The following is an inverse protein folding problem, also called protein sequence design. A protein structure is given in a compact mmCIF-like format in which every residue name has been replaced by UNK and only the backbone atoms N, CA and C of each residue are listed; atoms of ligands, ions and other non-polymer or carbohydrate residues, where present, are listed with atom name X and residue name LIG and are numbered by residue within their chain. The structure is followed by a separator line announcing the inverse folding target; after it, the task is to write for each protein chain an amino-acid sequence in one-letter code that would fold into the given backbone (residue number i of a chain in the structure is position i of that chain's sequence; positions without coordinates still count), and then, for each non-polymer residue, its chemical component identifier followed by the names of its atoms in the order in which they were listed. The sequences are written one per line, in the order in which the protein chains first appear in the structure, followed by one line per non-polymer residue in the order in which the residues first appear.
data_IF_687783129538
#
_entry.id   IF_687783129538
#
_cell.length_a   1.000
_cell.length_b   1.000
_cell.length_c   1.000
_cell.angle_alpha   90.00
_cell.angle_beta   90.00
_cell.angle_gamma   90.00
#
_symmetry.space_group_name_H-M   'P 1'
#
loop_
_entity.id
_entity.type
_entity.pdbx_description
1 polymer ?
#
# COMPACT_ATOMS: atom_id res chain seq x y z
N UNK A 1 21.83 9.18 7.10
CA UNK A 1 21.41 10.01 8.71
C UNK A 1 20.98 8.92 9.85
N UNK A 2 21.23 8.45 10.76
CA UNK A 2 20.89 7.61 11.80
C UNK A 2 19.41 7.97 12.10
N UNK A 3 18.05 7.48 11.67
CA UNK A 3 16.96 7.93 12.14
C UNK A 3 17.18 7.29 13.75
N UNK A 4 16.76 8.06 14.45
CA UNK A 4 16.61 7.42 16.27
C UNK A 4 15.30 6.47 16.25
N UNK A 5 15.75 5.46 16.87
CA UNK A 5 14.49 4.92 17.25
C UNK A 5 13.29 5.55 17.13
N UNK A 6 12.24 5.83 16.56
CA UNK A 6 11.35 6.74 16.04
C UNK A 6 10.05 6.15 17.31
N UNK A 7 9.30 7.01 17.68
CA UNK A 7 8.40 6.64 18.10
C UNK A 7 7.07 6.39 17.08
N UNK A 8 7.23 6.50 15.93
CA UNK A 8 6.46 6.68 15.13
C UNK A 8 5.71 4.85 14.60
N UNK A 9 4.32 4.74 14.57
CA UNK A 9 4.15 3.44 14.55
C UNK A 9 3.09 3.54 13.30
N UNK A 10 3.21 4.61 12.66
CA UNK A 10 3.43 4.75 11.26
C UNK A 10 3.60 5.86 10.27
N UNK A 11 3.88 5.30 9.16
CA UNK A 11 3.16 5.02 8.01
C UNK A 11 3.04 3.01 8.23
N UNK A 12 2.42 2.53 7.57
CA UNK A 12 2.45 0.98 7.43
C UNK A 12 3.81 0.69 6.40
N UNK A 13 3.86 1.47 5.54
CA UNK A 13 5.17 0.98 4.32
C UNK A 13 6.06 2.15 4.20
N UNK A 14 7.26 1.87 4.75
CA UNK A 14 8.40 2.50 4.68
C UNK A 14 9.34 2.58 3.87
N UNK A 15 9.54 1.56 2.91
CA UNK A 15 10.27 1.49 1.77
C UNK A 15 10.68 2.40 0.32
N UNK A 16 9.05 2.43 0.27
CA UNK A 16 9.03 3.60 -0.77
C UNK A 16 7.80 4.55 -0.02
N UNK A 17 7.58 5.70 -0.98
CA UNK A 17 6.90 6.80 -0.80
C UNK A 17 5.65 6.30 -1.96
N UNK A 18 4.34 6.28 -0.89
CA UNK A 18 3.01 5.49 -1.13
C UNK A 18 2.08 6.71 -1.15
N UNK A 19 0.79 6.73 -1.77
CA UNK A 19 -0.36 7.49 -1.73
C UNK A 19 -1.60 6.73 -2.13
N UNK A 20 -2.76 7.50 -1.57
CA UNK A 20 -3.61 7.16 -2.39
C UNK A 20 -4.16 5.45 -2.18
N UNK A 21 -4.49 4.96 -1.33
CA UNK A 21 -4.61 3.35 -1.07
C UNK A 21 -6.10 2.81 -1.46
N UNK A 22 -6.02 1.68 -2.34
CA UNK A 22 -6.80 1.34 -3.07
C UNK A 22 -7.00 0.21 -2.41
N UNK A 23 -7.54 -0.13 -1.24
CA UNK A 23 -7.19 -2.05 -0.45
C UNK A 23 -8.74 -2.72 -1.07
N UNK A 24 -7.95 -4.01 -1.45
CA UNK A 24 -9.13 -4.94 -1.64
C UNK A 24 -9.39 -6.21 -1.12
N UNK A 25 -10.11 -6.58 -0.97
CA UNK A 25 -10.06 -7.92 0.28
C UNK A 25 -10.28 -9.61 -0.70
N UNK A 26 -9.05 -10.02 -0.59
CA UNK A 26 -10.07 -11.04 -1.42
C UNK A 26 -9.18 -12.56 -0.51
N UNK A 27 -10.23 -13.53 -0.25
CA UNK A 27 -9.86 -14.78 0.72
C UNK A 27 -9.51 -13.92 2.13
N UNK A 28 -8.74 -14.39 2.36
CA UNK A 28 -7.71 -13.90 3.60
C UNK A 28 -6.48 -13.25 3.75
N UNK A 29 -6.50 -12.37 2.70
CA UNK A 29 -5.51 -11.55 2.14
C UNK A 29 -6.14 -9.80 1.97
N UNK A 30 -5.68 -8.79 2.36
CA UNK A 30 -5.84 -8.02 2.07
C UNK A 30 -5.03 -7.12 0.79
N UNK A 31 -5.29 -7.12 -0.17
CA UNK A 31 -4.36 -6.38 -1.52
C UNK A 31 -4.59 -4.71 -1.50
N UNK A 32 -3.24 -4.21 -1.13
CA UNK A 32 -3.68 -2.37 -1.20
C UNK A 32 -2.80 -2.31 -2.15
N UNK A 33 -3.33 -2.15 -3.22
CA UNK A 33 -2.67 -1.26 -3.98
C UNK A 33 -2.34 0.66 -3.65
N UNK A 34 -1.42 1.23 -4.51
CA UNK A 34 -0.92 2.70 -4.24
C UNK A 34 -0.36 3.03 -5.59
N UNK A 35 -0.73 4.25 -5.67
CA UNK A 35 0.97 5.40 -6.33
C UNK A 35 1.78 5.24 -5.74
N UNK A 36 2.55 5.47 -6.38
CA UNK A 36 4.04 5.83 -6.03
C UNK A 36 4.43 6.91 -6.45
N UNK A 37 4.63 7.76 -5.26
CA UNK A 37 5.59 8.88 -5.22
C UNK A 37 6.89 8.88 -5.54
N UNK A 38 7.94 9.28 -6.80
CA UNK A 38 8.82 9.58 -7.42
C UNK A 38 9.77 9.62 -6.31
N UNK A 39 11.18 8.92 -5.52
CA UNK A 39 11.56 9.17 -4.50
C UNK A 39 12.17 11.05 -4.62
N UNK A 40 12.61 11.22 -5.86
CA UNK A 40 13.14 12.68 -6.13
C UNK A 40 11.99 13.31 -6.32
N UNK A 41 10.87 13.14 -6.37
CA UNK A 41 9.77 13.96 -6.48
C UNK A 41 9.34 15.50 -5.71
N UNK A 42 9.21 16.54 -6.28
CA UNK A 42 9.44 17.70 -5.40
C UNK A 42 7.82 18.54 -5.72
N UNK A 43 6.96 17.66 -6.43
CA UNK A 43 5.79 17.69 -7.24
C UNK A 43 5.12 16.58 -7.15
N UNK A 44 3.91 16.11 -7.69
CA UNK A 44 3.37 14.95 -8.33
C UNK A 44 3.82 14.46 -9.09
N UNK A 45 4.91 13.19 -8.50
CA UNK A 45 5.44 12.44 -9.84
C UNK A 45 5.49 11.30 -9.83
N UNK A 46 4.36 10.70 -10.41
CA UNK A 46 4.00 9.04 -10.60
C UNK A 46 4.22 8.52 -11.53
N UNK A 47 4.40 7.27 -11.80
CA UNK A 47 4.93 6.60 -13.19
C UNK A 47 4.33 5.35 -12.91
N UNK A 48 3.80 4.49 -11.68
CA UNK A 48 3.42 2.96 -11.81
C UNK A 48 2.78 3.00 -10.58
N UNK A 49 1.97 1.91 -10.08
CA UNK A 49 1.48 1.58 -9.18
C UNK A 49 1.84 0.32 -8.61
N UNK A 50 2.37 0.07 -7.11
CA UNK A 50 2.34 -0.82 -6.31
C UNK A 50 1.28 -1.54 -5.92
N UNK A 51 1.65 -2.86 -5.30
CA UNK A 51 1.07 -3.55 -4.61
C UNK A 51 1.71 -3.89 -3.31
N UNK A 52 0.44 -4.33 -2.05
CA UNK A 52 1.25 -4.58 -1.00
C UNK A 52 0.18 -5.70 -0.35
N UNK A 53 0.55 -6.83 0.48
CA UNK A 53 -0.85 -7.51 1.14
C UNK A 53 0.12 -8.14 2.19
N UNK A 54 -1.06 -8.42 2.53
CA UNK A 54 -1.24 -8.41 4.25
C UNK A 54 -2.41 -9.85 4.86
N UNK A 55 -1.92 -10.64 5.57
CA UNK A 55 -3.15 -11.25 6.17
C UNK A 55 -3.06 -10.87 7.91
N UNK A 56 -2.89 -10.13 7.99
CA UNK A 56 -2.64 -9.77 9.32
C UNK A 56 -2.76 -8.20 9.55
N UNK A 57 -2.48 -7.40 8.92
CA UNK A 57 -3.42 -5.74 8.95
C UNK A 57 -1.69 -4.99 9.42
N UNK A 58 -0.68 -5.80 9.86
CA UNK A 58 0.54 -4.92 9.98
C UNK A 58 1.38 -5.39 9.41
N UNK A 59 2.08 -7.05 9.15
CA UNK A 59 3.00 -7.57 8.36
C UNK A 59 2.31 -7.08 6.68
N UNK A 60 3.13 -6.36 5.71
CA UNK A 60 3.18 -6.34 4.79
C UNK A 60 3.94 -6.32 3.82
N UNK A 61 3.96 -7.48 2.74
CA UNK A 61 4.72 -7.87 1.68
C UNK A 61 4.48 -6.83 0.37
N UNK A 62 5.93 -6.42 0.15
CA UNK A 62 5.64 -5.36 -1.38
C UNK A 62 6.34 -6.02 -2.02
N UNK A 63 4.81 -6.19 -3.00
CA UNK A 63 5.41 -6.74 -4.46
C UNK A 63 5.71 -6.30 -5.40
N UNK A 64 6.45 -4.61 -5.42
CA UNK A 64 7.02 -3.64 -6.41
C UNK A 64 5.37 -3.23 -7.24
N UNK A 65 6.39 -2.42 -8.20
CA UNK A 65 4.99 -2.09 -9.35
C UNK A 65 4.46 -3.34 -9.72
N UNK A 66 2.89 -3.26 -10.24
CA UNK A 66 2.33 -4.25 -10.67
C UNK A 66 1.93 -3.58 -12.33
N UNK A 67 1.62 -2.38 -12.54
CA UNK A 67 1.04 -1.72 -13.32
C UNK A 67 2.10 -0.75 -13.82
N UNK A 68 2.01 0.28 -14.81
CA UNK A 68 2.59 1.41 -15.36
C UNK A 68 2.36 1.97 -16.22
N UNK A 69 2.47 3.46 -16.41
CA UNK A 69 2.26 4.74 -17.35
C UNK A 69 2.26 3.35 -19.08
N UNK A 70 3.66 2.78 -18.83
CA UNK A 70 4.24 1.97 -20.42
C UNK A 70 2.80 1.11 -20.50
N UNK A 71 2.21 0.47 -19.90
CA UNK A 71 1.19 -0.64 -20.13
C UNK A 71 -0.16 0.29 -21.03
N UNK A 72 -0.17 1.33 -20.76
CA UNK A 72 -1.03 2.03 -22.02
C UNK A 72 -0.34 2.40 -23.09
N UNK A 73 -0.59 1.90 -24.31
CA UNK A 73 0.14 1.86 -25.59
C UNK A 73 -0.21 3.23 -26.00
N UNK A 74 -0.97 4.03 -25.96
CA UNK A 74 -1.73 5.00 -26.33
C UNK A 74 -1.32 6.50 -25.69
N UNK A 75 -0.70 6.14 -24.62
CA UNK A 75 0.12 7.20 -23.81
C UNK A 75 1.76 7.15 -24.19
N UNK A 76 1.88 8.41 -23.77
CA UNK A 76 3.75 8.14 -24.19
C UNK A 76 4.36 9.39 -23.19
N UNK A 77 3.73 9.78 -21.93
CA UNK A 77 4.39 10.66 -21.06
C UNK A 77 5.03 9.31 -20.35
N UNK A 78 5.79 10.10 -19.43
CA UNK A 78 6.30 9.78 -18.25
C UNK A 78 6.20 10.24 -16.62
N UNK A 79 4.74 10.71 -16.50
CA UNK A 79 4.09 11.03 -14.99
C UNK A 79 2.58 11.30 -15.46
N UNK A 80 1.82 10.85 -14.23
CA UNK A 80 0.56 11.29 -14.06
C UNK A 80 -0.19 9.69 -13.72
N UNK A 81 0.75 8.56 -13.25
CA UNK A 81 -0.20 7.73 -12.88
C UNK A 81 -0.72 7.81 -11.01
N UNK A 82 -2.14 8.62 -11.47
CA UNK A 82 -2.75 8.55 -10.57
C UNK A 82 -3.09 7.89 -9.31
N UNK A 83 -4.15 8.21 -8.30
CA UNK A 83 -4.98 7.40 -7.42
C UNK A 83 -5.60 5.80 -8.43
N UNK A 84 -5.42 5.05 -8.53
CA UNK A 84 -6.39 3.61 -9.47
C UNK A 84 -7.71 3.22 -8.41
N UNK A 85 -7.98 2.50 -9.08
CA UNK A 85 -9.23 1.84 -7.95
C UNK A 85 -9.22 0.28 -8.60
N UNK A 86 -8.82 -0.75 -7.85
CA UNK A 86 -8.85 -2.13 -8.63
C UNK A 86 -10.18 -2.73 -7.89
N UNK A 87 -10.79 -3.79 -8.97
CA UNK A 87 -12.01 -4.89 -8.65
C UNK A 87 -11.76 -5.95 -8.88
N UNK A 88 -12.50 -7.05 -8.29
CA UNK A 88 -12.17 -8.28 -9.12
C UNK A 88 -13.30 -8.57 -9.84
N UNK A 89 -14.00 -9.25 -10.78
CA UNK A 89 -15.79 -9.52 -10.93
C UNK A 89 -14.87 -11.10 -12.13
N UNK A 90 -15.46 -12.16 -12.08
CA UNK A 90 -15.48 -13.69 -12.53
C UNK A 90 -14.26 -13.78 -13.02
N UNK A 91 -13.55 -13.87 -11.49
CA UNK A 91 -11.98 -14.03 -11.93
C UNK A 91 -11.23 -13.24 -12.63
N UNK A 92 -11.37 -12.46 -12.86
CA UNK A 92 -10.50 -11.42 -13.85
C UNK A 92 -11.07 -9.82 -12.55
N UNK A 93 -9.30 -9.68 -12.62
CA UNK A 93 -8.90 -7.74 -11.94
C UNK A 93 -8.96 -7.02 -13.21
N UNK A 94 -9.59 -6.07 -12.54
CA UNK A 94 -9.70 -5.12 -13.55
C UNK A 94 -8.81 -3.20 -12.39
N UNK A 95 -7.98 -2.72 -13.14
CA UNK A 95 -7.76 -1.69 -12.87
C UNK A 95 -7.97 -0.50 -13.75
N UNK A 96 -8.46 0.42 -12.89
CA UNK A 96 -9.04 1.55 -13.15
C UNK A 96 -7.92 2.80 -13.02
N UNK A 97 -7.33 3.27 -14.10
CA UNK A 97 -6.40 3.99 -13.54
C UNK A 97 -6.03 5.22 -14.37
N UNK A 98 -6.45 6.34 -13.54
CA UNK A 98 -6.23 7.75 -14.20
C UNK A 98 -4.83 8.09 -14.64
N UNK A 99 -4.62 8.68 -16.04
CA UNK A 99 -3.97 9.22 -16.56
C UNK A 99 -4.02 10.66 -16.48
N UNK A 100 -3.17 11.85 -15.56
CA UNK A 100 -3.67 13.14 -15.42
C UNK A 100 -3.89 13.99 -16.57
N UNK A 101 -4.73 14.41 -17.04
CA UNK A 101 -5.08 15.44 -18.04
C UNK A 101 -5.25 14.66 -19.35
N UNK A 102 -5.62 12.77 -19.07
CA UNK A 102 -5.98 12.07 -20.13
C UNK A 102 -6.48 11.24 -20.07
N UNK A 103 -7.49 11.44 -18.91
CA UNK A 103 -8.97 10.48 -18.81
C UNK A 103 -8.34 9.16 -17.74
N UNK A 104 -9.35 8.23 -17.81
CA UNK A 104 -9.19 7.02 -16.38
C UNK A 104 -8.99 6.14 -17.81
N UNK A 105 -8.10 5.22 -17.76
CA UNK A 105 -8.01 4.12 -18.67
C UNK A 105 -8.35 2.46 -17.82
N UNK A 106 -8.12 1.64 -17.95
CA UNK A 106 -8.36 0.33 -17.79
C UNK A 106 -7.35 -1.06 -17.61
N UNK A 107 -6.86 -1.80 -17.07
CA UNK A 107 -6.09 -2.81 -17.24
C UNK A 107 -6.80 -3.88 -16.55
N UNK A 108 -6.39 -5.49 -17.18
CA UNK A 108 -6.99 -6.37 -17.13
C UNK A 108 -6.20 -7.33 -16.72
N UNK A 109 -6.07 -8.35 -16.06
CA UNK A 109 -5.56 -9.72 -15.36
C UNK A 109 -5.94 -10.64 -15.46
N UNK A 110 -5.36 -12.19 -15.01
CA UNK A 110 -6.10 -12.84 -14.19
C UNK A 110 -5.69 -13.12 -12.85
N UNK A 111 -4.70 -12.47 -12.64
CA UNK A 111 -4.54 -12.17 -10.96
C UNK A 111 -4.24 -11.08 -10.48
N UNK A 112 -4.23 -10.87 -9.10
CA UNK A 112 -4.32 -9.66 -8.21
C UNK A 112 -2.92 -8.87 -8.53
N UNK A 113 -1.76 -9.79 -8.53
CA UNK A 113 -0.48 -9.23 -9.03
C UNK A 113 -0.04 -9.21 -10.61
N UNK A 114 -0.87 -9.00 -11.45
CA UNK A 114 -1.04 -9.54 -12.93
C UNK A 114 -0.46 -10.51 -13.52
N UNK A 115 0.08 -10.21 -14.78
CA UNK A 115 0.41 -8.58 -15.88
C UNK A 115 -0.88 -8.22 -16.09
N UNK A 116 -1.05 -6.89 -15.76
CA UNK A 116 -2.23 -6.62 -16.26
C UNK A 116 -1.79 -5.81 -17.89
N UNK A 117 -2.52 -5.73 -18.73
CA UNK A 117 -2.99 -5.28 -19.97
C UNK A 117 -4.01 -4.61 -20.16
N UNK A 118 -3.80 -3.56 -21.09
CA UNK A 118 -4.55 -2.48 -21.60
C UNK A 118 -5.43 -3.44 -22.95
N UNK A 119 -7.10 -3.65 -22.76
CA UNK A 119 -7.45 -4.39 -23.25
C UNK A 119 -8.36 -3.14 -25.08
N UNK A 120 -7.88 -2.04 -24.34
CA UNK A 120 -8.92 -1.21 -25.26
C UNK A 120 -7.76 -0.04 -26.24
N UNK A 121 -6.58 0.22 -25.76
CA UNK A 121 -5.71 0.98 -26.89
C UNK A 121 -6.33 2.60 -26.92
N UNK A 122 -7.13 2.62 -25.56
CA UNK A 122 -7.43 4.16 -25.14
C UNK A 122 -8.14 4.28 -24.19
N UNK A 123 -8.41 5.68 -23.62
CA UNK A 123 -9.42 5.78 -22.18
C UNK A 123 -10.59 4.81 -22.47
N UNK A 124 -10.93 4.57 -20.95
CA UNK A 124 -12.47 4.40 -21.37
C UNK A 124 -13.06 5.36 -20.67
N UNK A 125 -13.13 6.17 -20.14
CA UNK A 125 -13.24 7.83 -19.60
C UNK A 125 -12.33 8.98 -20.14
N UNK A 126 -13.10 10.16 -20.69
CA UNK A 126 -12.03 11.06 -20.75
C UNK A 126 -12.91 12.21 -21.60
N UNK A 127 -13.30 13.08 -20.27
CA UNK A 127 -14.11 14.46 -20.43
C UNK A 127 -13.04 15.26 -20.89
N UNK A 128 -12.35 15.90 -21.92
CA UNK A 128 -11.33 16.41 -23.10
C UNK A 128 -11.51 17.90 -22.30
N UNK A 129 -12.41 18.76 -22.31
CA UNK A 129 -12.53 20.16 -21.34
C UNK A 129 -11.88 19.81 -20.32
N UNK A 130 -11.27 19.34 -20.03
CA UNK A 130 -10.75 19.44 -18.38
C UNK A 130 -9.90 18.20 -18.16
N UNK A 131 -9.35 18.66 -16.92
CA UNK A 131 -7.75 17.62 -16.57
C UNK A 131 -8.96 16.43 -15.65
N UNK A 132 -10.03 16.75 -15.06
CA UNK A 132 -10.54 16.42 -13.41
C UNK A 132 -11.04 15.12 -13.61
N UNK A 133 -10.89 14.19 -14.34
CA UNK A 133 -11.23 12.43 -14.78
C UNK A 133 -9.93 11.70 -14.05
N UNK A 134 -9.89 11.94 -12.59
CA UNK A 134 -9.45 11.26 -11.85
C UNK A 134 -10.00 10.55 -10.65
N UNK A 135 -9.10 9.52 -9.78
CA UNK A 135 -9.89 9.22 -8.65
C UNK A 135 -10.56 8.24 -8.77
N UNK A 136 -10.58 7.64 -9.92
CA UNK A 136 -12.03 6.32 -10.07
C UNK A 136 -12.04 5.38 -8.81
N UNK A 137 -12.95 4.84 -8.14
CA UNK A 137 -13.74 4.02 -7.31
C UNK A 137 -14.69 3.25 -7.99
N UNK A 138 -14.56 2.08 -8.05
CA UNK A 138 -15.54 1.29 -9.04
C UNK A 138 -16.43 0.31 -7.58
N UNK A 139 -17.63 -0.01 -7.84
CA UNK A 139 -18.40 -0.73 -6.79
C UNK A 139 -19.41 -1.35 -7.99
N UNK A 140 -19.52 -2.89 -7.37
CA UNK A 140 -20.57 -3.64 -7.79
C UNK A 140 -21.49 -3.49 -7.09
N UNK A 141 -22.29 -3.83 -7.31
CA UNK A 141 -23.95 -3.84 -6.05
C UNK A 141 -24.14 -5.14 -6.56
N UNK A 142 -25.13 -5.41 -5.18
CA UNK A 142 -25.53 -6.94 -5.28
C UNK A 142 -26.48 -7.39 -6.08
N UNK A 143 -27.03 -6.31 -6.67
CA UNK A 143 -27.70 -7.03 -8.21
C UNK A 143 -27.02 -7.12 -9.14
N UNK A 144 -25.45 -6.86 -9.04
CA UNK A 144 -24.34 -7.03 -10.12
C UNK A 144 -24.11 -5.80 -10.89
N UNK A 145 -25.27 -4.85 -10.84
CA UNK A 145 -24.82 -3.68 -11.91
C UNK A 145 -23.46 -2.82 -11.02
N UNK A 146 -22.13 -2.91 -11.93
CA UNK A 146 -21.07 -1.44 -11.44
C UNK A 146 -21.33 -0.36 -11.72
N UNK A 147 -21.07 0.60 -10.63
CA UNK A 147 -20.83 1.82 -11.02
C UNK A 147 -19.10 2.45 -10.60
N UNK A 148 -19.52 3.35 -11.35
CA UNK A 148 -17.81 4.20 -11.56
C UNK A 148 -18.08 5.61 -11.01
N UNK A 149 -17.66 5.68 -9.92
CA UNK A 149 -17.50 7.24 -9.22
C UNK A 149 -16.34 8.06 -9.70
N UNK A 150 -16.03 9.05 -9.85
CA UNK A 150 -14.47 9.79 -9.92
C UNK A 150 -14.74 11.45 -9.84
N UNK A 151 -13.46 11.63 -9.82
CA UNK A 151 -13.46 13.28 -9.78
C UNK A 151 -12.87 14.77 -8.94
N UNK A 152 -12.72 15.27 -9.53
CA UNK A 152 -12.18 16.84 -8.75
C UNK A 152 -12.71 18.14 -9.12
N UNK A 153 -13.32 19.16 -8.67
CA UNK A 153 -14.04 19.24 -7.47
C UNK A 153 -15.40 18.47 -7.20
N UNK A 154 -16.11 17.88 -8.62
CA UNK A 154 -17.11 17.56 -8.89
C UNK A 154 -16.87 15.81 -9.27
N UNK A 155 -18.29 15.44 -8.58
CA UNK A 155 -18.39 14.24 -8.42
C UNK A 155 -18.97 13.48 -9.70
N UNK A 156 -18.60 12.71 -10.45
CA UNK A 156 -19.70 12.30 -11.21
C UNK A 156 -19.75 10.12 -11.31
N UNK A 157 -20.44 10.07 -12.02
CA UNK A 157 -20.48 8.88 -11.98
C UNK A 157 -20.89 8.07 -13.31
N UNK A 158 -21.14 7.07 -13.63
CA UNK A 158 -21.25 6.39 -15.53
C UNK A 158 -21.46 4.52 -14.34
N UNK A 159 -22.38 4.41 -14.84
CA UNK A 159 -22.14 2.79 -15.19
C UNK A 159 -21.66 2.23 -16.01
N UNK A 160 -21.10 0.99 -15.31
CA UNK A 160 -20.27 -0.30 -16.17
C UNK A 160 -20.96 -1.57 -16.98
N UNK A 161 -21.01 -2.01 -18.06
CA UNK A 161 -21.22 -2.95 -18.71
C UNK A 161 -20.72 -3.89 -17.87
N UNK A 162 -21.04 -5.29 -17.63
CA UNK A 162 -20.41 -6.46 -17.26
C UNK A 162 -19.49 -7.13 -17.89
N UNK A 163 -18.71 -6.70 -18.84
CA UNK A 163 -17.34 -6.97 -19.54
C UNK A 163 -16.69 -5.65 -18.55
N UNK A 164 -16.93 -5.21 -17.71
CA UNK A 164 -16.05 -3.81 -16.95
C UNK A 164 -15.07 -2.98 -17.22
N UNK A 165 -15.40 -3.18 -18.59
CA UNK A 165 -14.45 -2.24 -19.81
C UNK A 165 -15.11 -1.51 -21.07
N UNK A 166 -16.53 -1.67 -20.67
CA UNK A 166 -16.98 -0.81 -21.15
C UNK A 166 -18.22 0.05 -20.48
N UNK A 167 -18.69 0.94 -20.95
CA UNK A 167 -19.61 1.91 -20.43
C UNK A 167 -20.92 1.85 -20.76
N UNK A 168 -22.22 2.45 -20.21
CA UNK A 168 -23.63 2.54 -19.94
C UNK A 168 -24.24 3.73 -19.76
N UNK A 169 -24.81 4.16 -20.84
CA UNK A 169 -26.02 5.54 -20.90
C UNK A 169 -24.80 6.53 -20.47
N UNK A 170 -25.05 7.98 -19.78
CA UNK A 170 -24.18 8.85 -19.81
C UNK A 170 -23.81 9.39 -18.25
N UNK A 171 -22.61 9.90 -18.68
CA UNK A 171 -21.94 10.48 -17.69
C UNK A 171 -22.76 11.56 -16.83
N UNK A 172 -23.00 11.15 -15.52
CA UNK A 172 -23.79 12.01 -14.73
C UNK A 172 -22.94 12.48 -13.44
N UNK A 173 -22.71 14.15 -13.60
CA UNK A 173 -22.15 15.06 -12.45
C UNK A 173 -23.33 14.74 -11.73
N UNK A 174 -23.08 14.28 -10.30
CA UNK A 174 -23.98 14.07 -8.90
C UNK A 174 -24.38 15.28 -8.04
N UNK A 175 -24.77 15.68 -7.50
CA UNK A 175 -25.08 16.70 -6.70
C UNK A 175 -24.20 16.86 -5.89
N UNK A 176 -24.09 18.40 -5.56
CA UNK A 176 -22.43 18.54 -4.54
C UNK A 176 -22.94 17.92 -3.55
N UNK A 177 -21.57 16.86 -2.49
CA UNK A 177 -21.38 16.58 -1.93
C UNK A 177 -20.74 17.50 -0.84
N UNK A 178 -21.29 18.07 0.64
CA UNK A 178 -20.92 19.34 0.64
C UNK A 178 -19.29 18.70 1.55
N UNK A 179 -18.64 19.54 1.45
CA UNK A 179 -17.40 19.24 1.88
C UNK A 179 -16.24 18.48 1.17
N UNK A 180 -16.62 17.83 -0.13
CA UNK A 180 -16.41 16.75 -1.05
C UNK A 180 -15.20 17.72 -2.05
N UNK A 181 -14.02 17.33 -2.16
CA UNK A 181 -12.90 17.68 -2.50
C UNK A 181 -12.69 16.52 -3.95
N UNK A 182 -12.09 15.82 -3.89
CA UNK A 182 -11.89 14.68 -4.67
C UNK A 182 -11.39 12.97 -3.83
N UNK A 183 -11.10 11.63 -4.72
CA UNK A 183 -10.58 10.78 -3.87
C UNK A 183 -11.76 9.67 -3.05
N UNK A 184 -12.85 9.70 -4.29
CA UNK A 184 -14.12 9.17 -3.77
C UNK A 184 -13.84 7.85 -3.65
N UNK A 185 -14.27 6.97 -2.20
CA UNK A 185 -14.63 5.81 -1.98
C UNK A 185 -15.70 5.45 -1.93
N UNK A 186 -16.06 4.23 -3.17
CA UNK A 186 -17.73 4.14 -2.76
C UNK A 186 -17.80 2.06 -2.19
N UNK A 187 -18.83 2.33 -1.32
CA UNK A 187 -19.05 0.81 -0.81
C UNK A 187 -20.22 1.22 0.25
N UNK A 188 -20.43 -0.13 0.51
CA UNK A 188 -21.65 -0.94 0.98
C UNK A 188 -21.55 -1.64 2.28
N UNK A 189 -22.26 -0.91 3.47
CA UNK A 189 -22.21 -2.05 4.78
C UNK A 189 -23.66 -1.74 5.01
N UNK A 190 -24.36 -2.87 5.37
CA UNK A 190 -25.28 -3.38 6.22
C UNK A 190 -26.55 -2.49 5.52
N UNK A 191 -26.61 -2.78 4.53
CA UNK A 191 -27.64 -2.33 3.54
C UNK A 191 -27.67 -0.76 3.16
N UNK A 192 -26.52 0.22 3.92
CA UNK A 192 -26.21 1.44 3.57
C UNK A 192 -24.99 1.74 2.23
N UNK A 193 -25.12 3.09 1.84
CA UNK A 193 -24.46 3.10 0.66
C UNK A 193 -23.24 4.23 1.53
N UNK A 194 -21.81 4.54 1.37
CA UNK A 194 -21.10 5.12 1.21
C UNK A 194 -20.21 5.86 0.91
N UNK A 195 -20.41 7.24 0.83
CA UNK A 195 -19.12 7.63 -0.15
C UNK A 195 -18.26 8.41 0.87
N UNK A 196 -16.85 7.78 1.00
CA UNK A 196 -15.75 8.83 1.59
C UNK A 196 -14.85 9.45 0.61
N UNK A 197 -14.39 10.41 0.95
CA UNK A 197 -13.58 11.57 0.13
C UNK A 197 -12.73 12.50 1.09
N UNK A 198 -11.37 12.42 0.33
CA UNK A 198 -10.55 13.71 0.58
C UNK A 198 -11.89 15.27 0.40
N UNK A 199 -11.85 15.68 1.58
CA UNK A 199 -12.43 17.01 2.23
C UNK A 199 -12.16 18.10 1.64
N UNK A 200 -12.27 19.33 1.89
CA UNK A 200 -11.87 20.23 0.81
C UNK A 200 -10.25 21.13 1.39
N UNK A 201 -9.78 20.70 0.35
CA UNK A 201 -7.97 21.29 0.95
C UNK A 201 -7.87 22.80 1.06
N UNK A 202 -7.02 22.98 1.76
CA UNK A 202 -5.96 22.66 2.44
C UNK A 202 -5.49 23.31 4.02
N UNK A 203 -5.50 22.61 5.19
CA UNK A 203 -5.12 20.68 5.06
C UNK A 203 -6.92 20.08 4.28
N UNK A 204 -6.30 18.42 3.94
CA UNK A 204 -7.44 17.99 3.90
C UNK A 204 -7.50 17.22 5.18
N UNK A 205 -9.02 16.64 5.34
CA UNK A 205 -9.21 15.30 6.10
C UNK A 205 -10.11 14.35 5.03
N UNK A 206 -10.69 13.37 5.80
CA UNK A 206 -11.20 12.43 5.29
C UNK A 206 -12.78 12.74 5.79
N UNK A 207 -14.09 12.90 4.42
CA UNK A 207 -15.36 13.32 4.82
C UNK A 207 -15.80 12.24 4.31
N UNK A 208 -16.86 12.00 4.77
CA UNK A 208 -18.20 11.03 3.99
C UNK A 208 -19.64 11.37 4.17
N UNK A 209 -20.40 10.83 3.11
CA UNK A 209 -21.84 10.56 3.05
C UNK A 209 -22.84 9.30 2.90
N UNK A 210 -23.86 9.48 3.41
CA UNK A 210 -24.39 8.44 3.23
C UNK A 210 -25.49 8.52 2.48
N UNK A 211 -26.14 7.53 1.33
CA UNK A 211 -27.10 7.22 1.05
C UNK A 211 -27.83 5.72 1.13
N UNK A 212 -29.30 5.56 0.32
CA UNK A 212 -29.70 4.43 0.60
C UNK A 212 -30.29 3.64 -0.45
N UNK A 213 -29.72 4.48 -1.75
CA UNK A 213 -29.36 4.58 -3.11
C UNK A 213 -27.61 4.48 -3.20
N UNK A 214 -27.32 3.58 -4.36
CA UNK A 214 -25.90 4.00 -5.19
C UNK A 214 -25.80 4.86 -5.59
N UNK A 215 -26.79 5.99 -5.94
CA UNK A 215 -27.06 7.19 -7.12
C UNK A 215 -26.99 8.02 -6.43
N UNK A 216 -27.45 8.24 -5.08
CA UNK A 216 -27.70 8.67 -3.94
C UNK A 216 -29.27 9.06 -4.07
N UNK A 217 -29.79 10.56 -3.20
CA UNK A 217 -29.08 11.23 -2.56
C UNK A 217 -27.93 11.22 -1.65
N UNK A 218 -27.38 11.59 -1.16
CA UNK A 218 -25.71 11.65 -0.42
C UNK A 218 -26.35 12.72 0.39
N UNK A 219 -26.55 12.38 1.63
CA UNK A 219 -26.47 12.81 2.90
C UNK A 219 -24.80 13.00 3.60
N UNK A 220 -24.17 14.09 3.52
CA UNK A 220 -22.88 14.29 4.27
C UNK A 220 -23.16 13.88 5.66
N UNK A 221 -22.38 13.76 6.71
CA UNK A 221 -22.47 12.75 7.77
C UNK A 221 -20.89 13.45 9.08
N UNK A 222 -20.36 14.43 8.24
CA UNK A 222 -18.87 14.69 8.79
C UNK A 222 -17.82 13.88 8.48
N UNK A 223 -16.83 13.62 9.51
CA UNK A 223 -15.66 13.47 9.28
C UNK A 223 -15.51 12.19 9.77
N UNK A 224 -14.47 11.23 8.81
CA UNK A 224 -14.01 10.37 9.22
C UNK A 224 -12.86 10.57 9.82
N UNK A 225 -12.01 11.22 9.72
CA UNK A 225 -10.87 12.08 10.35
C UNK A 225 -10.68 13.21 9.86
N UNK A 226 -10.81 14.09 10.86
CA UNK A 226 -10.89 15.35 11.12
C UNK A 226 -9.87 16.47 9.88
N UNK A 227 -9.88 17.42 9.83
CA UNK A 227 -8.55 18.15 8.92
C UNK A 227 -7.40 18.15 10.23
N UNK A 228 -6.12 18.61 9.62
CA UNK A 228 -4.99 18.36 10.34
C UNK A 228 -3.63 18.99 9.34
N UNK A 229 -2.68 19.88 10.23
CA UNK A 229 -1.68 20.62 9.16
C UNK A 229 -0.73 19.62 8.60
N UNK A 230 -1.11 18.00 8.95
CA UNK A 230 0.01 17.48 8.63
C UNK A 230 -0.73 16.44 7.33
N UNK A 231 -1.34 16.43 7.16
CA UNK A 231 -2.16 15.83 5.44
C UNK A 231 -2.59 17.05 4.79
N UNK A 232 -2.01 16.39 3.37
CA UNK A 232 -2.73 17.33 2.34
C UNK A 232 -3.14 15.96 0.64
N UNK A 233 -4.06 16.30 0.30
CA UNK A 233 -5.04 14.92 -0.46
C UNK A 233 -5.16 13.55 0.29
N UNK A 234 -5.74 13.77 1.51
CA UNK A 234 -5.97 12.54 2.01
C UNK A 234 -6.75 11.36 1.51
N UNK A 235 -6.77 10.98 0.42
CA UNK A 235 -7.26 9.71 0.11
C UNK A 235 -8.22 8.62 0.75
N UNK A 236 -9.18 8.16 0.92
CA UNK A 236 -9.50 7.23 1.99
C UNK A 236 -9.51 6.15 1.18
N UNK A 237 -9.18 4.87 2.19
CA UNK A 237 -9.52 3.65 1.55
C UNK A 237 -10.53 2.86 2.69
N UNK A 238 -11.25 2.03 2.69
CA UNK A 238 -11.56 1.54 3.67
C UNK A 238 -12.73 0.11 2.95
N UNK A 239 -12.62 -1.00 3.98
CA UNK A 239 -12.38 -2.27 3.68
C UNK A 239 -12.91 -2.81 5.33
N UNK A 240 -13.87 -3.75 5.28
CA UNK A 240 -14.23 -4.70 6.37
C UNK A 240 -12.66 -5.95 6.00
N UNK A 241 -12.42 -6.59 7.22
CA UNK A 241 -11.40 -6.98 7.02
C UNK A 241 -11.43 -8.67 8.71
N UNK A 242 -11.86 -9.53 8.68
CA UNK A 242 -11.72 -10.70 9.92
C UNK A 242 -12.41 -10.14 11.05
N UNK A 243 -13.68 -9.27 10.51
CA UNK A 243 -14.69 -8.92 11.65
C UNK A 243 -13.88 -7.54 12.05
N UNK A 244 -12.89 -6.64 11.34
CA UNK A 244 -12.87 -5.41 11.63
C UNK A 244 -13.21 -4.79 11.12
N UNK A 245 -12.97 -3.11 11.11
CA UNK A 245 -13.59 -2.21 9.89
C UNK A 245 -12.04 -1.81 9.85
N UNK A 246 -11.69 -1.26 8.93
CA UNK A 246 -10.52 0.03 8.67
C UNK A 246 -10.54 0.79 7.57
N UNK A 247 -9.87 2.02 8.27
CA UNK A 247 -9.35 3.22 7.17
C UNK A 247 -7.92 3.64 6.77
N UNK A 248 -7.80 3.37 5.53
CA UNK A 248 -6.50 4.00 5.09
C UNK A 248 -6.92 5.08 4.47
N UNK A 249 -5.53 6.22 4.38
CA UNK A 249 -5.33 7.30 3.97
C UNK A 249 -3.81 7.57 3.98
N UNK A 250 -3.11 8.49 3.84
CA UNK A 250 -2.01 9.15 3.37
C UNK A 250 -1.49 9.83 4.24
N UNK A 251 -0.27 10.26 4.35
CA UNK A 251 0.34 11.77 5.37
C UNK A 251 2.06 11.74 4.89
N UNK A 252 2.39 12.70 5.45
CA UNK A 252 3.96 13.13 5.13
C UNK A 252 5.11 12.95 6.34
N UNK A 253 4.72 11.67 6.98
CA UNK A 253 5.60 11.59 8.48
C UNK A 253 7.02 10.94 7.94
N UNK A 254 6.97 10.27 6.78
CA UNK A 254 8.20 10.02 6.70
C UNK A 254 9.18 10.79 5.85
N UNK A 255 8.74 11.72 5.27
CA UNK A 255 9.37 13.09 4.21
C UNK A 255 9.67 13.81 5.60
N UNK A 256 8.70 14.23 6.61
CA UNK A 256 9.31 15.02 7.49
C UNK A 256 10.95 14.93 8.43
N UNK A 257 10.93 13.44 8.69
CA UNK A 257 12.23 12.53 8.86
C UNK A 257 13.33 13.09 8.53
N UNK A 258 13.44 12.92 6.87
CA UNK A 258 14.42 13.35 5.90
C UNK A 258 14.66 14.82 5.90
N UNK A 259 13.40 15.61 5.62
CA UNK A 259 13.82 16.78 5.24
C UNK A 259 12.65 17.92 5.78
N UNK A 260 12.75 19.19 6.06
CA UNK A 260 11.98 19.84 6.62
C UNK A 260 11.16 20.87 5.42
N UNK A 261 11.78 20.40 4.37
CA UNK A 261 11.44 20.91 2.87
C UNK A 261 9.90 20.40 2.54
N UNK A 262 8.94 20.75 1.85
CA UNK A 262 7.78 20.42 1.91
C UNK A 262 8.33 19.66 0.17
N UNK A 263 7.64 18.43 0.04
CA UNK A 263 7.66 17.75 -1.61
C UNK A 263 6.79 16.73 -1.23
N UNK A 264 5.90 16.37 -2.44
CA UNK A 264 4.84 15.59 -2.75
C UNK A 264 5.07 13.93 -2.78
N UNK A 265 5.79 13.33 -1.29
CA UNK A 265 6.23 12.25 -1.46
C UNK A 265 5.59 11.53 0.10
N UNK A 266 4.37 11.15 -0.17
CA UNK A 266 3.79 10.71 1.09
C UNK A 266 3.80 9.37 1.60
N UNK A 267 2.86 9.44 2.12
CA UNK A 267 3.07 8.05 2.95
C UNK A 267 2.06 7.40 3.60
N UNK A 268 1.21 5.71 3.02
CA UNK A 268 0.10 5.03 3.40
C UNK A 268 0.14 4.97 4.83
N UNK A 269 -0.76 5.60 5.52
CA UNK A 269 -0.85 5.04 6.56
C UNK A 269 -2.54 3.91 7.03
N UNK A 270 -2.81 3.26 7.82
CA UNK A 270 -4.32 2.45 8.23
C UNK A 270 -4.65 2.89 9.53
N UNK A 271 -5.72 2.83 10.36
CA UNK A 271 -6.41 3.06 11.30
C UNK A 271 -7.51 2.03 11.29
N UNK A 272 -7.82 1.18 12.65
CA UNK A 272 -8.98 0.51 13.09
C UNK A 272 -9.86 1.40 12.90
N UNK A 273 -11.12 1.01 12.75
CA UNK A 273 -12.46 2.12 12.56
C UNK A 273 -13.10 1.23 13.26
N UNK A 274 -14.60 2.11 13.64
CA UNK A 274 -15.74 1.65 14.08
C UNK A 274 -17.16 2.49 13.34
N UNK A 275 -18.16 1.95 13.49
CA UNK A 275 -19.53 2.45 13.47
C UNK A 275 -20.40 2.53 14.59
N UNK A 276 -21.29 3.08 14.70
CA UNK A 276 -22.28 3.12 15.48
C UNK A 276 -23.48 2.38 14.87
N UNK A 277 -24.45 2.37 15.93
CA UNK A 277 -25.91 1.37 15.82
C UNK A 277 -26.52 1.93 14.44
N UNK A 278 -26.28 3.23 14.29
CA UNK A 278 -27.34 4.05 13.21
C UNK A 278 -26.31 4.19 11.83
N UNK A 279 -25.43 3.34 11.65
CA UNK A 279 -24.27 2.97 10.73
C UNK A 279 -23.50 4.39 10.33
N UNK A 280 -23.45 5.51 11.53
CA UNK A 280 -22.61 6.34 11.17
C UNK A 280 -21.29 6.13 11.60
N UNK A 281 -19.62 7.20 11.40
CA UNK A 281 -18.84 6.39 11.31
C UNK A 281 -18.12 7.03 13.16
N UNK A 282 -17.18 6.59 13.66
CA UNK A 282 -16.91 7.07 14.72
C UNK A 282 -15.47 7.85 14.51
N UNK A 283 -15.63 9.12 14.33
CA UNK A 283 -14.00 10.32 13.88
C UNK A 283 -13.03 9.63 15.02
N UNK A 284 -11.78 9.20 13.60
CA UNK A 284 -10.39 9.04 14.33
C UNK A 284 -9.81 10.16 14.62
N UNK A 285 -8.87 9.83 15.55
CA UNK A 285 -7.79 10.65 15.28
C UNK A 285 -6.80 10.70 14.41
N UNK A 286 -5.92 11.80 14.43
CA UNK A 286 -4.94 11.35 13.15
C UNK A 286 -4.17 9.75 13.20
N UNK A 287 -3.52 9.39 12.48
CA UNK A 287 -3.09 8.36 11.99
C UNK A 287 -2.14 8.23 13.01
N UNK A 288 -0.90 8.81 13.79
CA UNK A 288 -0.02 8.21 14.39
C UNK A 288 -0.91 7.84 15.95
N UNK A 289 -1.84 9.17 16.01
CA UNK A 289 -2.29 8.70 17.05
C UNK A 289 -4.12 7.40 17.58
N UNK A 290 -4.33 6.85 16.59
CA UNK A 290 -4.59 5.82 16.21
C UNK A 290 -3.54 4.08 16.68
N UNK A 291 -4.58 3.09 16.58
CA UNK A 291 -4.18 2.22 16.95
C UNK A 291 -4.09 0.80 15.48
N UNK A 292 -3.38 0.29 14.95
CA UNK A 292 -3.38 -0.91 14.03
C UNK A 292 -2.88 -2.31 15.07
N UNK A 293 -3.77 -3.11 15.30
CA UNK A 293 -3.45 -4.42 15.68
C UNK A 293 -3.70 -5.48 14.55
N UNK A 294 -2.28 -6.26 15.38
CA UNK A 294 -1.99 -7.64 14.47
C UNK A 294 -3.53 -8.68 14.64
N UNK A 295 -4.12 -8.75 13.30
CA UNK A 295 -4.72 -10.19 13.49
C UNK A 295 -4.67 -11.06 13.19
N UNK A 296 -4.27 -12.20 14.06
CA UNK A 296 -3.66 -13.50 14.15
C UNK A 296 -2.07 -13.30 14.74
N UNK A 297 -0.83 -14.66 14.03
CA UNK A 297 0.39 -14.54 14.53
C UNK A 297 0.65 -14.48 13.28
N UNK A 298 1.92 -14.17 13.08
CA UNK A 298 2.69 -14.91 11.52
C UNK A 298 3.59 -15.43 11.68
N UNK A 299 3.47 -16.63 10.83
CA UNK A 299 4.24 -18.11 10.75
C UNK A 299 5.39 -17.94 9.96
N UNK A 300 6.50 -18.08 10.39
CA UNK A 300 7.77 -18.00 10.18
C UNK A 300 8.26 -19.65 9.23
N UNK A 301 7.37 -20.71 9.71
CA UNK A 301 8.04 -21.54 9.35
C UNK A 301 8.00 -22.05 7.89
N UNK A 302 7.31 -21.24 6.92
CA UNK A 302 7.14 -20.87 5.57
C UNK A 302 8.32 -19.90 4.95
N UNK A 303 8.32 -20.20 4.05
CA UNK A 303 9.52 -18.91 2.71
C UNK A 303 8.91 -17.44 3.15
N UNK A 304 9.40 -17.08 3.70
CA UNK A 304 9.43 -15.70 3.51
C UNK A 304 10.21 -14.48 2.73
N UNK A 305 9.25 -14.03 2.09
CA UNK A 305 10.05 -13.15 1.03
C UNK A 305 10.29 -11.38 2.20
N UNK A 306 11.99 -11.27 2.18
CA UNK A 306 12.52 -10.39 3.03
C UNK A 306 11.35 -8.96 3.14
N UNK A 307 10.98 -8.41 1.84
CA UNK A 307 9.83 -7.47 1.82
C UNK A 307 9.11 -7.25 2.82
N UNK A 308 8.36 -8.31 3.63
CA UNK A 308 7.54 -8.70 4.33
C UNK A 308 8.08 -7.75 5.61
N UNK A 309 7.42 -6.93 5.92
CA UNK A 309 7.59 -6.21 7.10
C UNK A 309 6.60 -5.72 7.73
N UNK A 310 6.82 -5.34 9.18
CA UNK A 310 5.31 -4.52 9.88
C UNK A 310 6.40 -2.86 9.75
N UNK A 311 8.17 -2.88 9.64
CA UNK A 311 8.31 -1.86 10.03
C UNK A 311 9.92 -2.12 8.92
N UNK A 312 10.65 -1.19 8.00
CA UNK A 312 12.04 -1.36 7.56
C UNK A 312 12.58 -0.01 7.82
N UNK A 313 13.15 -0.26 8.64
CA UNK A 313 14.23 0.71 8.83
C UNK A 313 15.65 1.21 8.03
N UNK A 314 15.72 2.38 7.48
CA UNK A 314 16.41 2.86 6.50
C UNK A 314 16.45 1.67 4.94
N UNK A 315 16.01 1.18 4.73
CA UNK A 315 15.90 0.37 3.88
C UNK A 315 14.73 0.82 2.52
N UNK A 316 15.33 -0.16 1.35
CA UNK A 316 14.48 0.26 0.30
C UNK A 316 14.00 -1.25 -0.67
N UNK A 317 13.38 -1.47 -1.20
CA UNK A 317 13.15 -2.62 -1.76
C UNK A 317 13.06 -2.31 -3.80
N UNK A 318 13.63 -3.10 -4.38
CA UNK A 318 13.80 -2.86 -5.89
C UNK A 318 13.28 -4.28 -6.43
N UNK A 319 13.76 -4.71 -8.12
CA UNK A 319 13.58 -5.31 -8.75
C UNK A 319 15.18 -5.73 -9.29
N UNK A 320 15.17 -6.76 -9.79
CA UNK A 320 16.06 -6.80 -11.01
C UNK A 320 15.79 -6.03 -12.10
N UNK A 321 14.72 -6.24 -12.58
CA UNK A 321 13.57 -5.37 -13.88
C UNK A 321 13.10 -4.16 -13.62
N UNK A 322 13.39 -3.20 -13.03
CA UNK A 322 12.28 -2.26 -11.90
C UNK A 322 11.96 -1.36 -13.37
N UNK A 323 11.67 -1.83 -14.90
CA UNK A 323 11.01 -1.40 -16.06
C UNK A 323 9.84 -2.17 -16.21
N UNK A 324 9.65 -3.37 -15.90
CA UNK A 324 8.81 -4.62 -16.13
C UNK A 324 9.62 -5.48 -17.18
N UNK A 325 8.71 -6.88 -17.55
CA UNK A 325 7.78 -7.26 -17.34
C UNK A 325 7.94 -7.04 -15.93
N UNK A 326 6.58 -6.81 -15.00
CA UNK A 326 6.34 -7.53 -14.01
C UNK A 326 6.07 -8.88 -13.44
N UNK A 327 7.62 -9.57 -13.44
CA UNK A 327 7.16 -11.21 -13.11
C UNK A 327 8.46 -11.65 -12.68
N UNK A 328 9.20 -10.61 -12.04
CA UNK A 328 10.32 -10.99 -10.62
C UNK A 328 10.05 -10.53 -9.47
N UNK A 329 10.35 -11.02 -8.52
CA UNK A 329 10.04 -10.67 -7.16
C UNK A 329 10.70 -9.61 -6.64
N UNK A 330 10.44 -8.46 -5.73
CA UNK A 330 11.16 -7.40 -5.14
C UNK A 330 12.50 -8.32 -4.19
N UNK A 331 13.46 -7.39 -3.59
CA UNK A 331 14.10 -7.80 -2.97
C UNK A 331 14.54 -6.52 -1.97
N UNK A 332 15.04 -6.60 -0.67
CA UNK A 332 15.40 -5.61 0.16
C UNK A 332 16.92 -5.36 -0.47
N UNK A 333 17.36 -3.98 -0.27
CA UNK A 333 18.20 -3.76 -1.26
C UNK A 333 18.87 -2.22 -0.22
N UNK A 334 19.74 -1.54 -0.44
CA UNK A 334 20.43 -0.64 0.20
C UNK A 334 20.38 -0.21 1.96
N UNK A 335 21.29 -1.73 2.31
CA UNK A 335 21.44 -2.33 3.74
C UNK A 335 22.53 -1.82 4.12
N UNK A 336 22.33 -0.85 4.94
CA UNK A 336 23.52 -0.40 5.76
C UNK A 336 23.82 -0.90 7.71
N UNK A 337 24.51 -0.54 7.72
CA UNK A 337 25.28 -1.31 9.37
C UNK A 337 24.08 -0.71 10.40
N UNK A 338 23.31 -1.49 11.07
CA UNK A 338 22.87 -1.20 12.29
C UNK A 338 20.66 -0.87 11.60
N UNK A 339 20.88 -0.80 10.38
CA UNK A 339 19.49 -1.34 9.89
C UNK A 339 18.59 -1.95 10.09
N UNK A 340 17.17 -2.33 9.70
CA UNK A 340 16.84 -3.43 10.64
C UNK A 340 15.43 -3.39 9.91
N UNK A 341 14.96 -5.04 9.66
CA UNK A 341 13.11 -5.35 9.12
C UNK A 341 12.69 -6.25 10.44
N UNK A 342 11.50 -5.04 10.76
CA UNK A 342 10.90 -6.05 11.81
C UNK A 342 9.62 -6.35 11.26
N UNK A 343 9.36 -7.76 12.01
CA UNK A 343 8.29 -8.86 11.88
C UNK A 343 7.24 -8.99 13.09
N UNK A 344 6.26 -8.57 12.53
CA UNK A 344 5.58 -8.60 14.45
C UNK A 344 4.56 -9.62 15.00
N UNK A 345 4.41 -10.42 15.87
CA UNK A 345 3.71 -11.26 16.58
C UNK A 345 4.34 -12.55 15.67
N UNK A 346 5.20 -12.94 15.45
CA UNK A 346 6.21 -14.06 14.99
C UNK A 346 5.87 -15.18 15.99
N UNK A 347 5.01 -16.34 15.33
CA UNK A 347 4.74 -17.56 16.21
C UNK A 347 5.98 -18.82 16.04
N UNK A 348 6.53 -18.58 17.05
CA UNK A 348 7.65 -19.72 16.71
C UNK A 348 7.63 -21.13 17.68
N UNK A 349 6.36 -20.95 18.04
CA UNK A 349 5.72 -22.66 18.44
C UNK A 349 6.33 -23.10 19.75
N UNK A 350 6.62 -24.23 19.64
CA UNK A 350 7.68 -25.04 20.61
C UNK A 350 8.73 -24.21 20.64
N UNK A 351 9.42 -23.88 19.94
CA UNK A 351 10.39 -23.81 19.08
C UNK A 351 10.94 -23.60 17.64
N UNK A 352 11.91 -22.91 16.73
CA UNK A 352 12.71 -22.70 15.86
C UNK A 352 13.68 -22.97 16.26
N UNK A 353 14.79 -23.53 15.50
CA UNK A 353 15.51 -24.04 15.46
C UNK A 353 17.10 -23.85 14.37
N UNK A 354 16.38 -23.46 13.61
CA UNK A 354 17.13 -23.10 11.97
C UNK A 354 16.93 -21.69 11.68
N UNK A 355 17.37 -21.07 11.17
CA UNK A 355 16.97 -19.56 10.16
C UNK A 355 17.70 -19.49 9.15
N UNK A 356 17.12 -19.62 8.14
CA UNK A 356 18.02 -20.03 6.54
C UNK A 356 17.31 -18.34 5.70
N UNK A 357 18.69 -17.41 5.30
CA UNK A 357 18.70 -16.32 4.53
C UNK A 357 19.24 -16.72 3.21
N UNK A 358 18.41 -16.26 2.11
CA UNK A 358 19.20 -16.18 0.86
C UNK A 358 19.79 -14.66 0.72
N UNK A 359 20.87 -14.21 0.23
CA UNK A 359 21.17 -13.24 -0.02
C UNK A 359 22.38 -13.14 -0.91
N UNK A 360 22.79 -11.96 -1.70
CA UNK A 360 23.91 -11.73 -2.71
C UNK A 360 24.74 -10.73 -1.88
N UNK A 361 26.13 -10.82 -2.34
CA UNK A 361 27.28 -9.79 -1.73
C UNK A 361 27.81 -9.55 -2.56
N UNK A 362 28.05 -8.36 -2.92
CA UNK A 362 29.46 -7.44 -4.20
C UNK A 362 30.60 -7.58 -3.40
N UNK A 363 30.93 -7.05 -2.41
CA UNK A 363 32.15 -6.84 -1.23
C UNK A 363 32.37 -7.56 -0.49
N UNK A 364 32.36 -7.34 0.72
CA UNK A 364 33.06 -8.14 2.31
C UNK A 364 31.03 -8.46 2.59
N UNK A 365 30.43 -7.94 2.08
CA UNK A 365 29.19 -8.27 2.78
C UNK A 365 28.67 -8.19 4.38
N UNK A 366 27.80 -8.86 4.87
CA UNK A 366 27.77 -8.37 6.29
C UNK A 366 27.22 -9.49 7.02
N UNK A 367 26.22 -9.51 8.37
CA UNK A 367 25.47 -10.20 8.80
C UNK A 367 24.34 -9.87 9.01
N UNK A 368 23.10 -11.00 9.14
CA UNK A 368 22.36 -10.84 10.19
C UNK A 368 22.09 -11.18 11.69
N UNK A 369 21.88 -10.34 12.35
CA UNK A 369 21.33 -10.66 13.86
C UNK A 369 19.74 -10.62 13.90
N UNK A 370 19.39 -12.32 14.26
CA UNK A 370 17.89 -12.58 14.47
C UNK A 370 17.63 -12.24 15.64
N UNK A 371 17.16 -11.10 16.38
CA UNK A 371 16.84 -10.66 17.58
C UNK A 371 15.25 -10.70 17.95
N UNK A 372 15.42 -10.70 19.29
CA UNK A 372 13.33 -10.87 20.04
C UNK A 372 13.49 -9.57 20.43
N UNK A 373 11.68 -9.07 20.13
CA UNK A 373 11.23 -8.08 20.95
C UNK A 373 11.95 -6.81 20.80
N UNK A 374 13.13 -6.60 20.28
CA UNK A 374 13.51 -5.28 20.18
C UNK A 374 14.85 -5.63 19.51
N UNK A 375 15.68 -4.36 19.07
CA UNK A 375 16.56 -3.93 18.08
C UNK A 375 17.74 -4.41 19.01
N UNK A 376 17.73 -4.19 20.29
CA UNK A 376 18.77 -4.33 21.08
C UNK A 376 18.18 -5.92 22.09
N UNK A 377 17.58 -6.97 21.79
CA UNK A 377 16.80 -7.82 22.30
C UNK A 377 17.59 -8.84 22.62
N UNK A 378 17.45 -9.84 22.85
CA UNK A 378 17.67 -11.35 23.17
C UNK A 378 18.10 -11.80 21.79
N UNK A 379 19.53 -11.94 21.42
CA UNK A 379 20.02 -12.63 20.00
C UNK A 379 19.93 -14.03 20.44
N UNK A 380 18.86 -14.63 19.08
CA UNK A 380 18.58 -16.00 19.01
C UNK A 380 19.44 -16.82 17.83
N UNK A 381 19.97 -15.49 16.73
CA UNK A 381 21.48 -16.30 16.31
C UNK A 381 21.83 -15.28 15.30
N UNK A 382 22.97 -15.78 14.91
CA UNK A 382 24.00 -14.94 13.77
C UNK A 382 24.06 -15.26 12.39
N UNK A 383 23.60 -15.03 11.59
CA UNK A 383 23.85 -15.29 9.62
C UNK A 383 24.95 -14.36 9.32
N UNK A 384 26.19 -14.90 9.31
CA UNK A 384 27.34 -14.44 8.22
C UNK A 384 26.85 -14.51 6.85
N UNK A 385 27.12 -13.18 5.87
CA UNK A 385 26.67 -13.29 4.71
C UNK A 385 28.56 -12.64 4.08
N UNK A 386 29.03 -13.48 3.32
CA UNK A 386 30.32 -13.06 2.72
C UNK A 386 29.88 -12.48 1.22
N UNK A 387 31.39 -12.34 0.60
CA UNK A 387 31.22 -11.90 -0.42
C UNK A 387 30.71 -13.00 -1.60
N UNK A 388 29.97 -12.75 -2.42
CA UNK A 388 29.06 -14.02 -3.01
C UNK A 388 28.86 -13.95 -4.73
N UNK A 389 29.98 -12.69 -4.85
CA UNK A 389 30.08 -12.06 -6.42
C UNK A 389 28.91 -11.77 -6.95
N UNK A 390 27.95 -11.00 -6.88
CA UNK A 390 26.72 -10.87 -7.04
C UNK A 390 25.41 -12.24 -7.04
N UNK A 391 25.93 -13.39 -6.97
CA UNK A 391 25.13 -14.60 -6.34
C UNK A 391 24.41 -14.51 -5.67
N UNK A 392 22.99 -15.29 -5.34
CA UNK A 392 21.95 -15.42 -4.39
C UNK A 392 22.17 -16.54 -3.83
N UNK A 393 22.88 -16.73 -2.53
CA UNK A 393 23.25 -18.06 -1.98
C UNK A 393 22.27 -18.17 -0.67
N UNK A 394 22.07 -19.37 -0.24
CA UNK A 394 21.61 -19.57 0.94
C UNK A 394 22.85 -19.64 2.41
N UNK A 395 22.63 -19.01 3.41
CA UNK A 395 23.13 -19.04 4.83
C UNK A 395 22.31 -19.22 5.96
N UNK A 396 22.75 -20.20 6.94
CA UNK A 396 21.76 -20.69 7.86
C UNK A 396 22.66 -20.36 9.17
N UNK A 397 21.91 -20.57 10.65
CA UNK A 397 22.40 -20.43 11.82
C UNK A 397 21.34 -21.08 12.21
N UNK A 398 21.79 -22.14 13.29
CA UNK A 398 21.35 -22.21 14.34
C UNK A 398 20.84 -20.96 15.50
N UNK A 399 19.08 -21.10 15.80
CA UNK A 399 18.40 -20.09 17.04
C UNK A 399 18.52 -21.54 18.09
N UNK A 400 18.45 -19.70 19.21
CA UNK A 400 18.24 -20.48 20.22
C UNK A 400 17.45 -19.67 21.17
N UNK A 401 16.01 -19.91 22.08
CA UNK A 401 15.50 -19.09 22.47
C UNK A 401 14.36 -18.53 21.78
N UNK A 402 14.12 -19.09 20.48
CA UNK A 402 13.28 -18.54 19.78
C UNK A 402 12.10 -19.44 19.79
N UNK A 403 10.80 -18.92 20.99
CA UNK A 403 9.75 -19.98 20.89
C UNK A 403 8.93 -19.06 21.68
N UNK A 404 7.76 -19.46 21.52
CA UNK A 404 6.21 -19.05 21.84
C UNK A 404 6.05 -17.54 20.93
N UNK A 405 5.53 -16.63 20.84
CA UNK A 405 4.96 -15.37 20.25
C UNK A 405 6.16 -14.40 20.61
N UNK A 406 6.62 -13.87 19.56
CA UNK A 406 7.77 -12.49 19.60
C UNK A 406 7.18 -11.70 18.98
N UNK A 407 7.80 -10.61 18.58
CA UNK A 407 9.07 -9.40 17.62
C UNK A 407 9.95 -10.05 17.39
N UNK A 408 9.55 -9.98 15.73
CA UNK A 408 11.19 -10.49 15.37
C UNK A 408 12.17 -9.43 14.42
N UNK A 409 13.06 -9.05 14.75
CA UNK A 409 14.29 -8.04 14.40
C UNK A 409 15.45 -8.72 13.57
N UNK A 410 15.61 -8.42 12.63
CA UNK A 410 16.62 -8.76 11.63
C UNK A 410 17.44 -7.48 11.36
N UNK A 411 18.48 -7.67 12.39
CA UNK A 411 19.32 -6.33 12.43
C UNK A 411 20.09 -6.97 11.83
N UNK A 412 20.62 -5.66 10.98
CA UNK A 412 22.09 -5.81 9.91
C UNK A 412 23.58 -5.49 10.25
N UNK A 413 24.46 -6.01 10.15
CA UNK A 413 25.92 -5.74 10.46
C UNK A 413 26.67 -5.45 9.95
N UNK A 414 27.62 -4.10 8.86
CA UNK A 414 28.70 -4.67 8.60
C UNK A 414 30.07 -4.95 8.97
N UNK A 415 30.70 -5.15 8.48
CA UNK A 415 32.38 -5.13 9.37
C UNK A 415 32.98 -3.46 9.18
N UNK A 416 34.53 -3.63 9.84
CA UNK A 416 34.76 -2.51 9.65
C UNK A 416 35.57 -1.73 7.91
N UNK A 417 35.40 -3.04 7.23
CA UNK A 417 35.61 -2.72 6.05
C UNK A 417 34.77 -2.36 5.21
N UNK A 418 33.39 -2.84 5.83
CA UNK A 418 32.00 -1.85 4.91
C UNK A 418 30.92 -1.60 5.72
N UNK A 419 30.16 -0.87 5.62
CA UNK A 419 29.27 -0.01 6.26
C UNK A 419 28.02 0.39 5.87
N UNK A 420 27.72 -0.04 4.70
CA UNK A 420 27.11 0.31 3.64
C UNK A 420 27.06 -0.53 2.34
N UNK A 421 25.31 -0.73 1.84
CA UNK A 421 25.31 -1.47 0.59
C UNK A 421 25.66 -2.63 1.08
N UNK A 422 25.46 -3.16 2.56
CA UNK A 422 26.09 -4.87 2.93
C UNK A 422 25.92 -5.87 1.57
N UNK A 423 24.60 -6.00 1.62
CA UNK A 423 24.08 -7.00 0.46
C UNK A 423 22.54 -6.93 0.29
N UNK A 424 22.03 -7.89 -0.44
CA UNK A 424 20.21 -7.68 -1.06
C UNK A 424 20.16 -9.09 -0.24
N UNK A 425 18.96 -8.71 -0.06
CA UNK A 425 18.26 -9.82 0.80
C UNK A 425 17.16 -10.29 0.24
N UNK A 426 16.60 -11.63 -0.20
CA UNK A 426 15.68 -12.06 -1.04
C UNK A 426 14.38 -13.07 -0.46
N UNK A 427 14.71 -13.75 0.50
CA UNK A 427 14.06 -14.48 1.59
C UNK A 427 14.50 -14.91 2.66
N UNK A 428 13.72 -15.38 3.50
CA UNK A 428 14.45 -16.13 4.50
C UNK A 428 13.14 -17.20 4.71
N UNK A 429 13.26 -18.75 5.99
CA UNK A 429 12.59 -19.51 6.52
C UNK A 429 13.48 -20.08 7.96
N UNK A 430 12.36 -20.26 8.89
CA UNK A 430 13.08 -20.61 9.99
C UNK A 430 12.20 -22.42 9.83
N UNK A 431 13.16 -22.91 10.94
CA UNK A 431 13.01 -24.43 11.06
C UNK A 431 12.97 -25.08 12.27
#
# INVERSE_FOLDING_TARGET
MAWAQHDLNMPIIQTKYTADPAPYVHGDTVYLYTTHDEDDAEGFKMRDWLLYTSTDMVNWQDHGAVASLRDFKWYKGDNGAWAECVVERNGKWYMYCPIHGHGIGVLVADSPDGPFVDPLGKPLVWQKEHWYDIDPTVFIDDDGQAYMYWGNPNLYCIKLNEDMISTSGDIMQMPHIQDYQEGPWFYKRKGHYYMAFASTCCPEGIGYAMSDSPTGPWTYKGHIMNHTPRTRGNHPGIIDFKGRSYCFGLNYDILRLETSRHAERRSVSAAEMTYRPDGTIVELPYFQDCTLRQVGTFDPFRRVEAETMAWGYGLKTTRENPSGPWNDTPFVTDIDDGEYILVKGVDFKKGAHEFTASCSAQLYGGRIEVRLDSVNGALAGVVNVPNTKFQYQKFTCSLTGAKGVHDLYLVFRGGERQKHNLFNFDWWQMQ
#
